data_IF_093685436309
#
_entry.id   IF_093685436309
#
_cell.length_a   1.000
_cell.length_b   1.000
_cell.length_c   1.000
_cell.angle_alpha   90.00
_cell.angle_beta   90.00
_cell.angle_gamma   90.00
#
_symmetry.space_group_name_H-M   'P 1'
#
loop_
_entity.id
_entity.type
_entity.pdbx_description
1 polymer ?
#
# COMPACT_ATOMS: atom_id res chain seq x y z
N UNK A 1 31.05 48.01 -17.98
CA UNK A 1 31.90 47.12 -17.46
C UNK A 1 30.69 46.25 -17.92
N UNK A 2 30.53 45.42 -18.49
CA UNK A 2 29.57 44.27 -19.04
C UNK A 2 29.31 43.01 -17.73
N UNK A 3 28.57 42.85 -17.47
CA UNK A 3 28.53 41.63 -16.64
C UNK A 3 27.75 40.34 -17.48
N UNK A 4 28.13 39.10 -17.92
CA UNK A 4 28.00 38.23 -18.45
C UNK A 4 27.61 36.99 -16.80
N UNK A 5 26.60 36.11 -17.80
CA UNK A 5 25.39 35.47 -17.18
C UNK A 5 25.53 34.55 -16.40
N UNK A 6 25.46 33.96 -14.70
CA UNK A 6 25.14 32.77 -14.23
C UNK A 6 25.40 32.74 -12.84
N UNK A 7 24.77 33.31 -12.25
CA UNK A 7 24.69 32.84 -10.81
C UNK A 7 23.47 33.62 -10.41
N UNK A 8 22.47 32.93 -10.50
CA UNK A 8 20.99 32.66 -9.61
C UNK A 8 21.11 31.06 -9.20
N UNK A 9 21.91 30.43 -8.40
CA UNK A 9 21.16 29.62 -7.66
C UNK A 9 20.18 29.08 -7.97
N UNK A 10 19.37 27.76 -8.44
CA UNK A 10 18.14 27.56 -8.48
C UNK A 10 17.70 27.75 -6.94
N UNK A 11 16.80 27.69 -6.88
CA UNK A 11 16.74 27.56 -5.27
C UNK A 11 16.56 26.14 -4.81
N UNK A 12 16.78 26.24 -3.47
CA UNK A 12 17.15 24.59 -3.22
C UNK A 12 15.63 23.99 -3.30
N UNK A 13 15.81 22.86 -4.22
CA UNK A 13 15.06 21.66 -4.34
C UNK A 13 14.73 21.02 -2.81
N UNK A 14 13.30 21.67 -2.13
CA UNK A 14 13.27 20.65 -1.25
C UNK A 14 13.07 19.60 -1.44
N UNK A 15 13.85 18.37 -0.92
CA UNK A 15 13.81 17.05 -1.43
C UNK A 15 12.51 16.75 0.16
N UNK A 16 11.27 17.25 -0.06
CA UNK A 16 10.14 16.12 0.44
C UNK A 16 9.74 15.17 -0.55
N UNK A 17 10.63 14.13 -0.02
CA UNK A 17 10.22 12.90 -0.53
C UNK A 17 9.49 12.74 -0.96
N UNK A 18 8.71 12.93 -1.97
CA UNK A 18 8.58 12.21 -3.57
C UNK A 18 8.85 10.88 -3.55
N UNK A 19 9.81 10.14 -2.88
CA UNK A 19 10.01 8.84 -2.86
C UNK A 19 9.17 8.15 -2.60
N UNK A 20 8.01 8.19 -1.70
CA UNK A 20 7.14 7.29 -0.60
C UNK A 20 6.40 6.30 -1.53
N UNK A 21 5.67 7.20 -2.85
CA UNK A 21 4.60 6.75 -3.78
C UNK A 21 5.11 6.87 -4.76
N UNK A 22 6.39 6.05 -5.12
CA UNK A 22 6.46 5.01 -6.40
C UNK A 22 5.21 4.06 -6.38
N UNK A 23 4.79 4.04 -7.19
CA UNK A 23 3.66 3.09 -7.42
C UNK A 23 4.62 1.69 -7.95
N UNK A 24 4.59 0.64 -6.86
CA UNK A 24 5.27 -0.53 -7.00
C UNK A 24 4.14 -1.29 -7.66
N UNK A 25 4.02 -1.12 -9.07
CA UNK A 25 2.97 -2.06 -9.50
C UNK A 25 3.08 -3.19 -9.24
N UNK A 26 3.96 -3.68 -8.64
CA UNK A 26 4.54 -5.49 -8.37
C UNK A 26 3.84 -5.32 -6.97
N UNK A 27 3.83 -4.07 -5.97
CA UNK A 27 3.47 -4.66 -5.16
C UNK A 27 1.89 -4.77 -4.95
N UNK A 28 1.51 -4.26 -5.92
CA UNK A 28 0.13 -3.64 -6.71
C UNK A 28 -0.42 -5.31 -6.67
N UNK A 29 0.31 -5.95 -7.76
CA UNK A 29 0.07 -7.28 -8.21
C UNK A 29 0.24 -8.27 -7.00
N UNK A 30 0.69 -8.54 -6.03
CA UNK A 30 0.57 -9.41 -4.80
C UNK A 30 -0.08 -9.79 -3.83
N UNK A 31 -1.11 -8.62 -3.99
CA UNK A 31 -2.15 -7.89 -2.79
C UNK A 31 -3.56 -8.02 -3.87
N UNK A 32 -4.08 -8.45 -4.18
CA UNK A 32 -5.35 -8.56 -4.74
C UNK A 32 -6.46 -8.28 -4.30
N UNK A 33 -7.17 -7.33 -4.94
CA UNK A 33 -7.97 -6.44 -4.41
C UNK A 33 -9.29 -6.19 -5.24
N UNK A 34 -10.85 -6.64 -4.32
CA UNK A 34 -12.18 -6.30 -4.79
C UNK A 34 -12.59 -5.16 -4.10
N UNK A 35 -13.63 -4.22 -4.40
CA UNK A 35 -14.12 -3.03 -3.93
C UNK A 35 -15.69 -3.30 -4.77
N UNK A 36 -16.60 -3.18 -3.68
CA UNK A 36 -18.39 -3.54 -4.26
C UNK A 36 -18.98 -2.34 -3.25
N UNK A 37 -19.49 -1.88 -3.86
CA UNK A 37 -20.28 -0.80 -4.03
C UNK A 37 -21.84 -1.05 -3.63
N UNK A 38 -22.33 -0.83 -2.54
CA UNK A 38 -23.57 -0.50 -2.07
C UNK A 38 -24.89 0.32 -1.72
N UNK A 39 -25.83 0.22 -1.49
CA UNK A 39 -26.33 1.57 -1.30
C UNK A 39 -25.79 2.37 -0.03
N UNK A 40 -25.47 2.04 0.82
CA UNK A 40 -25.24 2.91 1.81
C UNK A 40 -23.60 1.90 2.43
N UNK A 41 -23.09 1.41 1.62
CA UNK A 41 -21.42 0.84 2.24
C UNK A 41 -20.95 0.21 1.09
N UNK A 42 -19.60 0.43 1.75
CA UNK A 42 -18.47 -0.49 0.62
C UNK A 42 -18.22 -1.40 1.47
N UNK A 43 -17.79 -2.60 0.52
CA UNK A 43 -17.08 -4.02 0.99
C UNK A 43 -15.46 -4.02 0.50
N UNK A 44 -14.72 -3.75 0.70
CA UNK A 44 -13.59 -4.50 0.26
C UNK A 44 -12.88 -5.76 0.76
N UNK A 45 -12.20 -6.62 -0.17
CA UNK A 45 -12.09 -7.42 -0.46
C UNK A 45 -10.96 -8.05 -0.65
N UNK A 46 -9.76 -8.47 0.30
CA UNK A 46 -8.20 -8.09 -0.17
C UNK A 46 -8.08 -9.14 0.50
N UNK A 47 -7.31 -10.31 -0.44
CA UNK A 47 -6.09 -11.19 -0.74
C UNK A 47 -4.64 -11.13 0.04
N UNK A 48 -4.65 -11.32 1.57
CA UNK A 48 -4.00 -11.50 2.70
C UNK A 48 -3.12 -12.85 2.91
N UNK A 49 -2.76 -13.67 2.10
CA UNK A 49 -2.35 -14.79 2.38
C UNK A 49 -1.06 -15.29 3.71
N UNK A 50 -1.04 -15.30 4.56
CA UNK A 50 0.63 -15.47 5.52
C UNK A 50 0.33 -14.15 6.42
N UNK A 51 -0.71 -13.50 6.67
CA UNK A 51 -0.89 -12.60 7.35
C UNK A 51 -1.62 -12.76 8.69
N UNK A 52 -1.15 -12.51 9.96
CA UNK A 52 -1.81 -12.40 11.21
C UNK A 52 -2.76 -11.68 10.82
N UNK A 53 -4.37 -11.33 11.97
CA UNK A 53 -4.64 -10.22 11.48
C UNK A 53 -4.05 -8.55 12.59
N UNK A 54 -3.52 -8.92 13.05
CA UNK A 54 -2.59 -7.95 14.01
C UNK A 54 -1.28 -7.33 13.24
N UNK A 55 -1.01 -8.31 11.87
CA UNK A 55 -0.04 -7.75 11.37
C UNK A 55 -0.54 -6.58 10.23
N UNK A 56 -2.25 -6.73 9.91
CA UNK A 56 -2.81 -5.66 9.08
C UNK A 56 -2.80 -3.84 9.75
N UNK A 57 -2.94 -3.03 8.96
CA UNK A 57 -3.06 -2.27 9.82
C UNK A 57 -4.66 -1.40 8.79
N UNK A 58 -5.32 -0.77 9.14
CA UNK A 58 -6.04 0.26 8.94
C UNK A 58 -6.45 1.27 9.04
N UNK A 59 -6.46 2.20 8.32
CA UNK A 59 -6.44 3.63 8.83
C UNK A 59 -7.12 4.11 7.44
N UNK A 60 -7.65 5.38 7.59
CA UNK A 60 -8.17 6.76 6.71
C UNK A 60 -6.99 7.55 7.10
N UNK A 61 -6.95 8.14 5.94
CA UNK A 61 -5.76 9.42 5.86
C UNK A 61 -6.13 10.42 4.88
N UNK A 62 -6.32 11.85 4.55
CA UNK A 62 -6.46 12.39 3.71
C UNK A 62 -7.83 12.91 3.44
N UNK A 63 -8.37 12.21 5.18
CA UNK A 63 -10.28 12.10 5.19
C UNK A 63 -10.69 11.32 4.33
N UNK A 64 -10.59 10.92 3.06
CA UNK A 64 -11.49 9.88 2.55
C UNK A 64 -10.25 8.70 1.77
N UNK A 65 -9.00 8.45 2.16
CA UNK A 65 -8.06 7.71 1.40
C UNK A 65 -8.07 6.46 2.51
N UNK A 66 -8.99 4.89 2.45
CA UNK A 66 -8.48 4.30 2.69
C UNK A 66 -7.33 3.05 2.50
N UNK A 67 -6.60 3.34 3.67
CA UNK A 67 -5.09 2.68 3.78
C UNK A 67 -4.31 1.32 4.48
N UNK A 68 -4.62 0.33 3.68
CA UNK A 68 -4.60 -1.01 4.57
C UNK A 68 -2.72 -0.87 3.99
N UNK A 69 -2.18 -1.36 5.07
CA UNK A 69 -0.69 -1.87 5.13
C UNK A 69 -0.68 -2.69 5.62
N UNK A 70 0.54 -3.34 5.49
CA UNK A 70 1.65 -4.81 6.89
C UNK A 70 2.54 -4.78 6.33
N UNK A 71 3.04 -6.14 6.70
CA UNK A 71 4.40 -6.89 6.29
C UNK A 71 4.35 -8.33 6.34
N UNK A 72 4.67 -8.84 5.05
CA UNK A 72 4.50 -10.40 5.12
C UNK A 72 6.16 -10.57 5.95
N UNK A 73 6.06 -11.40 6.75
CA UNK A 73 7.68 -12.64 7.32
C UNK A 73 7.78 -13.41 6.41
N UNK A 74 9.01 -13.69 6.56
CA UNK A 74 9.88 -14.56 6.04
C UNK A 74 9.23 -15.58 7.23
N UNK A 75 9.27 -17.14 7.10
CA UNK A 75 9.35 -18.28 8.31
C UNK A 75 10.83 -18.62 7.79
N UNK A 76 11.36 -18.75 8.57
CA UNK A 76 12.83 -19.29 8.84
C UNK A 76 12.49 -20.87 8.61
N UNK A 77 13.73 -20.74 7.30
CA UNK A 77 13.93 -21.65 6.72
C UNK A 77 14.26 -23.10 7.12
N UNK A 78 13.25 -24.23 6.88
CA UNK A 78 14.27 -25.39 8.31
C UNK A 78 15.08 -26.21 7.26
N UNK A 79 16.28 -26.84 8.67
CA UNK A 79 16.98 -27.35 7.63
C UNK A 79 17.02 -28.46 6.76
N UNK A 80 17.80 -28.30 5.42
CA UNK A 80 17.39 -28.87 4.15
C UNK A 80 16.08 -28.18 3.38
N UNK A 81 15.81 -27.38 3.17
CA UNK A 81 14.62 -26.43 2.75
C UNK A 81 15.19 -26.09 1.79
N UNK A 82 14.70 -25.73 0.69
CA UNK A 82 15.81 -24.94 -0.72
C UNK A 82 14.31 -24.53 -1.44
N UNK A 83 14.32 -23.09 -1.82
CA UNK A 83 13.64 -22.94 -2.12
C UNK A 83 13.72 -22.76 -3.76
N UNK A 84 13.22 -23.44 -4.90
CA UNK A 84 13.44 -23.62 -6.18
C UNK A 84 13.03 -22.00 -6.74
N UNK A 85 12.07 -21.28 -6.53
CA UNK A 85 11.31 -20.29 -7.15
C UNK A 85 9.87 -19.83 -5.88
N UNK A 86 10.62 -18.25 -5.87
CA UNK A 86 9.67 -17.42 -4.93
C UNK A 86 9.01 -16.15 -5.44
N UNK A 87 7.73 -16.58 -5.77
CA UNK A 87 6.93 -15.35 -6.49
C UNK A 87 6.04 -14.69 -5.54
N UNK A 88 6.08 -15.09 -4.35
CA UNK A 88 5.45 -14.68 -3.36
C UNK A 88 6.17 -13.46 -2.66
N UNK A 89 5.70 -12.40 -2.35
CA UNK A 89 6.45 -11.19 -2.17
C UNK A 89 6.29 -11.12 -0.53
N UNK A 90 7.55 -10.82 -0.22
CA UNK A 90 8.15 -11.12 1.15
C UNK A 90 8.18 -9.18 1.67
N UNK A 91 8.15 -8.97 2.80
CA UNK A 91 8.00 -7.15 3.09
C UNK A 91 6.58 -7.25 3.33
N UNK A 92 6.91 -5.27 3.65
CA UNK A 92 6.07 -4.61 3.80
C UNK A 92 4.79 -4.35 2.45
N UNK A 93 3.73 -4.11 2.93
CA UNK A 93 2.56 -3.60 1.37
C UNK A 93 2.07 -2.34 2.07
N UNK A 94 0.90 -1.47 0.99
CA UNK A 94 0.36 -1.05 1.10
C UNK A 94 -0.31 -0.73 0.04
N UNK A 95 -2.16 -0.62 0.13
CA UNK A 95 -2.78 -0.24 -0.91
C UNK A 95 -3.63 0.47 -0.25
N UNK A 96 -3.57 2.06 -1.34
CA UNK A 96 -4.54 2.77 -0.92
C UNK A 96 -5.29 2.73 -2.15
N UNK A 97 -6.91 3.52 -0.96
CA UNK A 97 -8.45 3.28 -2.04
C UNK A 97 -8.97 4.42 -1.96
N UNK A 98 -9.00 5.19 -2.99
CA UNK A 98 -10.00 6.99 -2.38
C UNK A 98 -10.91 6.14 -2.65
N UNK A 99 -11.82 6.66 -1.70
CA UNK A 99 -13.07 6.82 -1.31
C UNK A 99 -13.74 7.83 -1.97
N UNK A 100 -15.35 7.92 -2.97
CA UNK A 100 -16.36 8.59 -3.20
C UNK A 100 -16.44 9.44 -2.07
N UNK A 101 -16.60 10.64 -2.43
CA UNK A 101 -17.39 11.91 -1.46
C UNK A 101 -18.39 11.66 -0.49
N UNK A 102 -19.15 10.84 -1.18
CA UNK A 102 -20.58 10.60 -0.39
C UNK A 102 -20.51 8.66 0.66
N UNK A 103 -19.03 8.02 0.53
CA UNK A 103 -18.59 6.84 1.51
C UNK A 103 -18.67 7.97 2.79
N UNK A 104 -19.38 8.39 3.34
CA UNK A 104 -19.69 8.87 5.03
C UNK A 104 -19.51 7.61 5.21
N UNK A 105 -18.68 7.26 6.41
CA UNK A 105 -17.85 6.51 7.61
C UNK A 105 -19.09 5.74 7.91
N UNK A 106 -20.35 5.65 7.67
CA UNK A 106 -21.52 5.05 7.65
C UNK A 106 -21.50 3.32 7.84
N UNK A 107 -20.88 3.15 6.80
CA UNK A 107 -19.93 1.41 7.18
C UNK A 107 -19.38 1.09 6.09
N UNK A 108 -17.84 0.69 6.53
CA UNK A 108 -16.80 0.18 5.71
C UNK A 108 -16.59 -0.85 6.02
N UNK A 109 -16.23 -2.26 5.57
CA UNK A 109 -16.29 -3.59 5.44
C UNK A 109 -15.01 -4.14 5.43
N UNK A 110 -14.14 -4.57 5.64
CA UNK A 110 -12.74 -5.10 5.12
C UNK A 110 -13.13 -6.64 5.54
N UNK A 111 -13.03 -7.50 4.55
CA UNK A 111 -12.85 -8.87 4.52
C UNK A 111 -11.51 -9.36 3.85
N UNK A 112 -10.66 -9.45 5.16
CA UNK A 112 -9.07 -9.90 4.64
C UNK A 112 -9.25 -11.68 4.66
N UNK A 113 -9.55 -11.91 3.28
CA UNK A 113 -8.72 -13.37 3.11
C UNK A 113 -7.45 -13.80 3.19
N UNK A 114 -7.51 -14.71 4.35
CA UNK A 114 -6.20 -15.29 4.62
C UNK A 114 -6.28 -16.43 3.99
N UNK A 115 -5.29 -16.90 3.43
CA UNK A 115 -5.27 -18.15 2.11
C UNK A 115 -5.43 -19.57 3.45
N UNK A 116 -5.86 -20.22 3.25
CA UNK A 116 -5.78 -21.40 3.83
C UNK A 116 -6.12 -22.52 3.06
#
# INVERSE_FOLDING_TARGET
MIIDPSTEDPPPISQRSTRTYVRDAKAMASTPADVKEYPNSYIFIIDMPGLKSGDIKVAVEDENVLVISGERKREEAKEGEKYVRMERRIGKFMRKFVLPENAILIRLVLFVKMGF
#
